data_IF_740509513922
#
_entry.id   IF_740509513922
#
_cell.length_a   1.000
_cell.length_b   1.000
_cell.length_c   1.000
_cell.angle_alpha   90.00
_cell.angle_beta   90.00
_cell.angle_gamma   90.00
#
_symmetry.space_group_name_H-M   'P 1'
#
loop_
_entity.id
_entity.type
_entity.pdbx_description
1 polymer ?
#
# COMPACT_ATOMS: atom_id res chain seq x y z
N UNK A 1 24.92 0.49 24.45
CA UNK A 1 24.31 0.12 23.34
C UNK A 1 24.68 1.06 23.06
N UNK A 2 25.29 0.84 21.15
CA UNK A 2 25.57 1.74 20.34
C UNK A 2 23.75 2.82 20.07
N UNK A 3 24.21 3.73 19.43
CA UNK A 3 23.08 4.64 18.58
C UNK A 3 22.36 3.94 18.26
N UNK A 4 22.60 2.95 17.10
CA UNK A 4 21.74 2.11 16.67
C UNK A 4 20.39 1.30 17.64
N UNK A 5 21.03 0.65 18.68
CA UNK A 5 20.39 0.08 19.26
C UNK A 5 19.09 0.42 20.13
N UNK A 6 19.84 1.87 20.18
CA UNK A 6 18.70 2.78 21.10
C UNK A 6 17.52 3.00 20.06
N UNK A 7 17.89 3.63 18.90
CA UNK A 7 16.99 3.37 18.03
C UNK A 7 16.06 2.76 17.95
N UNK A 8 16.50 0.69 17.49
CA UNK A 8 15.87 0.22 17.36
C UNK A 8 14.80 0.07 18.60
N UNK A 9 15.17 0.38 19.93
CA UNK A 9 14.10 0.21 20.97
C UNK A 9 13.11 1.18 21.19
N UNK A 10 13.66 2.72 21.03
CA UNK A 10 12.48 2.98 20.70
C UNK A 10 11.56 3.30 19.43
N UNK A 11 12.07 2.82 18.51
CA UNK A 11 11.36 2.65 17.15
C UNK A 11 10.20 1.46 17.46
N UNK A 12 10.91 0.34 18.30
CA UNK A 12 9.88 -0.98 19.20
C UNK A 12 8.76 -0.54 19.81
N UNK A 13 9.19 0.20 20.53
CA UNK A 13 8.09 0.76 21.68
C UNK A 13 7.10 1.74 21.50
N UNK A 14 7.31 2.41 20.10
CA UNK A 14 6.42 3.09 19.26
C UNK A 14 5.53 2.17 18.89
N UNK A 15 5.96 1.14 18.31
CA UNK A 15 5.33 0.09 17.30
C UNK A 15 4.17 -0.76 18.47
N UNK A 16 4.76 -0.85 19.46
CA UNK A 16 3.91 -1.27 20.79
C UNK A 16 3.04 -0.60 20.88
N UNK A 17 2.92 0.64 21.10
CA UNK A 17 2.29 2.03 21.84
C UNK A 17 0.68 2.04 20.29
N UNK A 18 1.20 2.05 19.51
CA UNK A 18 0.61 2.05 18.46
C UNK A 18 -0.25 0.84 18.45
N UNK A 19 -0.50 -0.13 19.16
CA UNK A 19 -1.49 -1.13 19.49
C UNK A 19 -0.88 -2.21 18.60
N UNK A 20 0.54 -2.57 18.00
CA UNK A 20 0.76 -3.87 17.70
C UNK A 20 0.77 -4.92 18.10
N UNK A 21 0.12 -5.62 18.61
CA UNK A 21 0.39 -7.16 19.14
C UNK A 21 1.02 -8.11 18.12
N UNK A 22 0.61 -8.08 17.29
CA UNK A 22 1.28 -9.30 16.39
C UNK A 22 2.88 -9.47 16.54
N UNK A 23 2.38 -11.19 16.86
CA UNK A 23 4.00 -11.67 17.34
C UNK A 23 5.00 -12.12 15.80
N UNK A 24 4.14 -12.20 14.66
CA UNK A 24 5.14 -11.94 13.81
C UNK A 24 5.53 -11.02 13.16
N UNK A 25 5.19 -9.76 13.61
CA UNK A 25 5.50 -8.24 13.17
C UNK A 25 7.02 -8.03 14.26
N UNK A 26 6.44 -8.42 15.43
CA UNK A 26 7.37 -7.65 16.52
C UNK A 26 8.85 -9.01 16.51
N UNK A 27 8.45 -9.92 16.23
CA UNK A 27 9.86 -11.14 15.66
C UNK A 27 10.54 -10.50 14.67
N UNK A 28 9.69 -9.95 13.44
CA UNK A 28 9.80 -10.09 12.83
C UNK A 28 11.05 -8.02 12.35
N UNK A 29 10.60 -7.45 13.06
CA UNK A 29 11.22 -6.31 13.02
C UNK A 29 12.53 -6.52 14.30
N UNK A 30 12.32 -7.43 15.18
CA UNK A 30 13.39 -7.52 16.01
C UNK A 30 14.81 -8.43 15.25
N UNK A 31 14.22 -9.28 14.74
CA UNK A 31 15.28 -10.15 13.34
C UNK A 31 16.14 -9.36 12.09
N UNK A 32 15.04 -8.33 11.73
CA UNK A 32 15.66 -7.20 10.89
C UNK A 32 16.57 -6.05 11.82
N UNK A 33 16.41 -5.72 12.70
CA UNK A 33 16.95 -4.89 13.77
C UNK A 33 18.37 -5.58 14.25
N UNK A 34 18.50 -6.91 14.49
CA UNK A 34 19.65 -7.51 14.70
C UNK A 34 20.79 -7.41 13.52
N UNK A 35 19.97 -7.68 12.20
CA UNK A 35 20.62 -7.95 11.16
C UNK A 35 21.29 -6.57 10.47
N UNK A 36 20.43 -5.44 10.89
CA UNK A 36 20.84 -4.46 10.22
C UNK A 36 21.99 -4.00 11.54
N UNK A 37 22.08 -4.45 12.62
CA UNK A 37 23.17 -4.22 13.37
C UNK A 37 24.29 -4.73 12.51
N UNK A 38 24.32 -6.08 12.96
CA UNK A 38 25.46 -6.93 12.72
C UNK A 38 26.26 -5.87 11.39
N UNK A 39 25.41 -5.76 10.03
CA UNK A 39 25.80 -5.17 9.13
C UNK A 39 26.22 -3.73 9.33
N UNK A 40 25.91 -2.96 10.26
CA UNK A 40 26.54 -1.67 10.33
C UNK A 40 27.73 -2.27 10.95
N UNK A 41 27.88 -2.74 12.19
CA UNK A 41 28.89 -3.26 12.98
C UNK A 41 30.16 -3.64 12.14
N UNK A 42 29.86 -4.64 10.99
CA UNK A 42 30.72 -5.26 10.31
C UNK A 42 31.08 -4.11 9.16
N UNK A 43 30.80 -3.12 9.29
CA UNK A 43 30.95 -1.86 7.75
C UNK A 43 31.78 -0.82 8.67
N UNK A 44 31.74 -0.65 9.89
CA UNK A 44 31.86 0.84 10.35
C UNK A 44 31.38 1.60 10.33
N UNK A 45 30.32 1.74 9.56
CA UNK A 45 29.07 2.87 9.27
C UNK A 45 27.83 2.63 10.05
N UNK A 46 27.03 3.90 10.29
CA UNK A 46 25.99 4.60 11.05
C UNK A 46 24.94 4.04 10.40
N UNK A 47 24.00 4.12 11.01
CA UNK A 47 22.50 4.03 10.08
C UNK A 47 21.87 5.21 9.54
N UNK A 48 21.65 5.28 8.23
CA UNK A 48 21.70 6.09 7.30
C UNK A 48 20.72 5.89 6.45
N UNK A 49 19.81 6.71 5.43
CA UNK A 49 19.00 5.98 4.71
C UNK A 49 20.31 5.35 3.73
N UNK A 50 21.21 5.83 2.88
CA UNK A 50 22.27 5.51 2.55
C UNK A 50 21.98 3.69 2.62
N UNK A 51 23.05 3.59 4.29
CA UNK A 51 23.35 2.50 4.75
C UNK A 51 22.25 1.14 4.30
N UNK A 52 21.36 2.09 5.11
CA UNK A 52 19.91 1.04 4.86
C UNK A 52 19.61 0.54 4.04
N UNK A 53 19.61 1.59 2.48
CA UNK A 53 19.53 1.00 1.18
C UNK A 53 20.53 -0.08 0.26
N UNK A 54 21.73 0.19 1.07
CA UNK A 54 22.92 -0.83 0.93
C UNK A 54 22.48 -2.13 1.18
N UNK A 55 22.37 -2.19 2.61
CA UNK A 55 21.49 -3.71 3.66
C UNK A 55 20.32 -4.04 2.33
N UNK A 56 19.14 -3.20 2.37
CA UNK A 56 18.24 -3.38 1.64
C UNK A 56 18.63 -4.22 0.67
N UNK A 57 19.65 -3.89 -0.63
CA UNK A 57 20.10 -4.27 -1.50
C UNK A 57 20.61 -5.94 -1.94
N UNK A 58 21.21 -6.36 -0.35
CA UNK A 58 21.39 -7.47 -0.47
C UNK A 58 20.42 -8.39 -0.14
N UNK A 59 19.37 -8.42 -0.42
CA UNK A 59 17.72 -9.02 -0.70
C UNK A 59 16.68 -8.51 -1.45
N UNK A 60 17.33 -7.54 -2.76
CA UNK A 60 16.74 -7.69 -3.71
C UNK A 60 16.28 -8.76 -4.74
N UNK A 61 16.75 -9.88 -4.74
CA UNK A 61 16.60 -11.24 -5.52
C UNK A 61 15.35 -11.67 -4.64
N UNK A 62 14.79 -11.67 -3.64
CA UNK A 62 14.19 -12.33 -2.70
C UNK A 62 12.98 -11.23 -2.83
N UNK A 63 13.14 -10.22 -3.12
CA UNK A 63 11.61 -8.97 -3.91
C UNK A 63 10.78 -9.90 -5.04
N UNK A 64 11.70 -10.45 -6.12
CA UNK A 64 10.59 -11.19 -7.08
C UNK A 64 10.82 -12.80 -6.87
N UNK A 65 11.01 -13.34 -5.87
CA UNK A 65 11.62 -14.64 -5.37
C UNK A 65 10.29 -15.39 -4.63
N UNK A 66 10.55 -16.52 -4.28
CA UNK A 66 8.95 -17.38 -3.72
C UNK A 66 8.48 -16.26 -2.92
N UNK A 67 7.05 -16.53 -2.61
CA UNK A 67 5.88 -16.26 -1.47
C UNK A 67 7.06 -15.31 -0.14
N UNK A 68 7.22 -16.79 0.07
CA UNK A 68 8.36 -16.50 1.98
C UNK A 68 9.41 -16.00 1.65
N UNK A 69 9.85 -15.80 0.42
CA UNK A 69 10.99 -15.16 0.15
C UNK A 69 10.62 -13.38 0.13
N UNK A 70 10.09 -13.31 -0.50
CA UNK A 70 9.45 -11.66 -1.19
C UNK A 70 8.27 -11.24 0.43
N UNK A 71 8.13 -12.04 1.07
CA UNK A 71 7.45 -11.76 3.10
C UNK A 71 8.61 -11.46 3.96
N UNK A 72 9.89 -12.54 3.52
CA UNK A 72 11.18 -11.19 4.07
C UNK A 72 11.60 -10.16 3.41
N UNK A 73 11.70 -10.23 2.84
CA UNK A 73 12.16 -8.42 2.04
C UNK A 73 11.28 -7.54 2.44
N UNK A 74 9.76 -7.92 2.16
CA UNK A 74 8.92 -6.78 2.81
C UNK A 74 9.16 -6.66 4.46
N UNK A 75 9.52 -7.36 5.25
CA UNK A 75 9.39 -7.49 6.50
C UNK A 75 10.75 -6.34 7.07
N UNK A 76 12.05 -6.55 6.05
CA UNK A 76 13.29 -6.14 6.24
C UNK A 76 13.11 -4.47 6.36
N UNK A 77 12.39 -4.12 4.42
CA UNK A 77 12.05 -3.25 3.98
C UNK A 77 11.37 -2.33 4.89
N UNK A 78 10.24 -2.70 5.73
CA UNK A 78 9.01 -2.50 6.69
C UNK A 78 10.20 -1.79 7.78
N UNK A 79 10.75 -2.76 8.08
CA UNK A 79 11.64 -1.90 9.60
C UNK A 79 12.98 -1.20 9.19
N UNK A 80 13.44 -1.03 7.95
CA UNK A 80 13.92 -0.33 7.59
C UNK A 80 13.40 1.12 7.69
N UNK A 81 11.89 1.25 7.42
CA UNK A 81 11.39 2.42 6.88
C UNK A 81 10.70 3.29 8.33
N UNK A 82 10.34 1.82 9.45
CA UNK A 82 10.34 2.53 10.44
C UNK A 82 11.56 2.88 11.43
N UNK A 83 12.12 2.73 10.81
CA UNK A 83 13.72 2.93 11.52
C UNK A 83 14.19 4.36 11.18
N UNK A 84 13.84 4.73 9.87
CA UNK A 84 14.11 5.67 9.41
C UNK A 84 13.30 6.80 9.87
N UNK A 85 11.76 6.39 9.83
CA UNK A 85 10.80 7.24 10.15
C UNK A 85 10.99 7.99 11.55
N UNK A 86 11.50 7.08 12.28
CA UNK A 86 11.54 7.18 14.23
C UNK A 86 12.66 7.92 13.78
N UNK A 87 14.19 7.64 13.95
CA UNK A 87 15.35 8.64 13.39
C UNK A 87 14.73 9.95 12.99
N UNK A 88 14.09 10.19 11.92
CA UNK A 88 13.95 11.31 11.15
C UNK A 88 12.41 12.22 12.00
N UNK A 89 12.08 11.35 13.12
CA UNK A 89 10.84 12.32 13.74
C UNK A 89 9.84 12.56 13.23
N UNK A 90 9.51 11.52 12.15
CA UNK A 90 8.56 11.23 11.17
C UNK A 90 7.19 9.84 11.97
N UNK A 91 7.92 9.23 12.59
CA UNK A 91 6.87 8.05 13.07
C UNK A 91 5.92 8.12 14.63
N UNK A 92 4.98 8.94 13.88
CA UNK A 92 4.02 9.88 15.38
C UNK A 92 2.58 8.86 15.32
N UNK A 93 2.56 8.02 14.07
CA UNK A 93 1.15 6.72 13.76
C UNK A 93 1.67 5.42 13.63
N UNK A 94 0.95 4.52 13.34
CA UNK A 94 1.37 3.22 12.22
C UNK A 94 1.11 3.78 11.53
N UNK A 95 2.34 3.16 10.37
CA UNK A 95 2.53 3.38 9.26
C UNK A 95 2.04 2.33 8.34
N UNK A 96 1.73 2.36 7.58
CA UNK A 96 1.67 1.35 5.74
C UNK A 96 2.44 1.79 5.32
N UNK A 97 3.54 0.45 4.44
CA UNK A 97 4.88 1.29 3.51
C UNK A 97 4.57 0.61 2.42
N UNK A 98 3.32 1.04 1.28
CA UNK A 98 3.50 0.03 0.18
C UNK A 98 4.76 -0.01 -0.60
N UNK A 99 5.03 -0.90 -1.62
CA UNK A 99 6.09 -1.38 -2.26
C UNK A 99 5.92 -0.41 -3.37
N UNK A 100 4.68 -0.24 -4.07
CA UNK A 100 4.28 0.24 -5.33
C UNK A 100 3.52 1.49 -5.01
N UNK A 101 3.87 2.60 -5.39
CA UNK A 101 3.21 3.98 -5.60
C UNK A 101 2.24 3.88 -6.32
N UNK A 102 1.02 4.09 -6.04
CA UNK A 102 -0.20 3.83 -6.41
C UNK A 102 -0.29 5.03 -7.65
N UNK A 103 -0.18 4.05 -9.16
CA UNK A 103 -0.33 5.46 -9.93
C UNK A 103 -1.42 5.93 -10.30
N UNK A 104 -1.49 6.90 -10.44
CA UNK A 104 -2.75 8.01 -10.16
C UNK A 104 -3.47 8.34 -11.75
N UNK A 105 -4.37 9.06 -12.27
CA UNK A 105 -5.54 8.78 -13.20
C UNK A 105 -4.42 10.23 -13.72
N UNK A 106 -4.82 11.00 -15.02
CA UNK A 106 -3.85 11.95 -14.96
C UNK A 106 -4.93 13.17 -15.65
N UNK A 107 -6.04 12.71 -15.90
CA UNK A 107 -7.72 13.34 -16.08
C UNK A 107 -7.97 14.21 -14.55
N UNK A 108 -7.71 15.46 -14.32
CA UNK A 108 -8.21 15.95 -13.63
C UNK A 108 -9.90 15.61 -13.00
N UNK A 109 -10.91 14.89 -13.77
CA UNK A 109 -11.77 14.78 -13.59
C UNK A 109 -11.58 13.32 -12.19
N UNK A 110 -10.85 12.48 -13.04
CA UNK A 110 -10.68 11.50 -12.12
C UNK A 110 -10.05 11.69 -10.59
N UNK A 111 -9.25 12.25 -10.71
CA UNK A 111 -8.44 13.03 -9.85
C UNK A 111 -9.29 13.65 -8.63
N UNK A 112 -10.45 14.33 -8.80
CA UNK A 112 -11.05 14.81 -8.48
C UNK A 112 -12.21 14.10 -7.79
N UNK A 113 -12.33 13.00 -8.23
CA UNK A 113 -13.40 12.26 -7.91
C UNK A 113 -12.76 10.90 -6.92
N UNK A 114 -11.17 10.47 -6.78
CA UNK A 114 -10.23 9.87 -6.18
C UNK A 114 -10.47 10.88 -4.58
N UNK A 115 -10.30 11.64 -4.81
CA UNK A 115 -10.56 12.86 -3.16
C UNK A 115 -11.45 12.90 -3.20
N UNK A 116 -12.87 12.98 -3.64
CA UNK A 116 -14.32 12.94 -3.11
C UNK A 116 -14.36 11.25 -2.69
N UNK A 117 -14.19 10.01 -3.58
CA UNK A 117 -14.40 9.28 -2.51
C UNK A 117 -13.94 8.99 -1.58
N UNK A 118 -12.73 9.22 -1.29
CA UNK A 118 -11.34 9.10 -0.40
C UNK A 118 -12.10 9.63 1.07
N UNK A 119 -12.80 11.05 0.46
CA UNK A 119 -13.28 11.51 1.88
C UNK A 119 -14.51 11.04 2.27
N UNK A 120 -15.36 10.37 1.28
CA UNK A 120 -16.59 9.80 1.62
C UNK A 120 -16.16 8.44 2.23
N UNK A 121 -15.35 7.19 2.01
CA UNK A 121 -14.65 6.25 3.11
C UNK A 121 -14.51 6.74 4.24
N UNK A 122 -13.47 8.12 4.34
CA UNK A 122 -13.24 8.58 5.81
C UNK A 122 -14.54 8.90 6.43
N UNK A 123 -15.42 9.48 5.97
CA UNK A 123 -16.74 9.80 6.50
C UNK A 123 -17.44 8.67 6.89
N UNK A 124 -17.25 7.46 6.21
CA UNK A 124 -17.65 6.38 6.68
C UNK A 124 -16.93 5.35 7.92
N UNK A 125 -16.05 5.98 8.66
CA UNK A 125 -15.07 5.59 9.37
C UNK A 125 -14.67 3.83 9.12
N UNK A 126 -13.97 3.93 7.99
CA UNK A 126 -13.21 3.14 7.28
C UNK A 126 -12.15 2.82 7.42
N UNK A 127 -11.22 1.76 8.19
CA UNK A 127 -9.70 1.56 8.19
C UNK A 127 -8.91 1.94 7.47
N UNK A 128 -8.20 2.72 7.85
CA UNK A 128 -6.83 3.38 6.98
C UNK A 128 -6.53 2.49 5.83
N UNK A 129 -5.99 0.99 6.18
CA UNK A 129 -6.00 -0.03 4.89
C UNK A 129 -6.62 -0.62 4.27
N UNK A 130 -8.38 -0.22 4.39
CA UNK A 130 -9.37 -0.52 3.77
C UNK A 130 -9.30 0.88 2.96
N UNK A 131 -9.01 2.17 2.94
CA UNK A 131 -9.37 3.23 2.69
C UNK A 131 -8.45 3.04 1.26
N UNK A 132 -7.20 2.73 2.05
CA UNK A 132 -5.60 2.84 0.82
C UNK A 132 -6.43 1.69 -0.34
N UNK A 133 -7.09 0.42 -0.17
CA UNK A 133 -7.12 -0.72 -1.20
C UNK A 133 -8.10 -0.38 -1.70
N UNK A 134 -9.59 0.61 -1.41
CA UNK A 134 -10.04 0.84 -2.01
C UNK A 134 -10.06 2.25 -3.04
N UNK A 135 -9.12 3.29 -2.61
CA UNK A 135 -8.66 4.11 -3.27
C UNK A 135 -7.41 3.12 -4.46
N UNK A 136 -6.80 2.15 -4.39
CA UNK A 136 -5.95 1.66 -5.22
C UNK A 136 -6.87 0.99 -6.29
N UNK A 137 -7.54 0.19 -5.85
CA UNK A 137 -9.01 -0.08 -7.22
C UNK A 137 -9.67 0.93 -7.81
N UNK A 138 -10.08 1.86 -7.11
CA UNK A 138 -10.83 3.16 -8.21
C UNK A 138 -10.10 3.56 -8.74
N UNK A 139 -8.75 3.54 -8.45
CA UNK A 139 -7.35 4.48 -9.46
C UNK A 139 -7.06 3.54 -10.45
N UNK A 140 -6.81 2.31 -10.37
CA UNK A 140 -7.00 0.79 -11.44
C UNK A 140 -7.77 1.21 -12.44
N UNK A 141 -9.03 1.41 -11.71
CA UNK A 141 -10.38 1.54 -12.81
C UNK A 141 -9.72 3.04 -13.43
N UNK A 142 -9.81 3.89 -13.23
CA UNK A 142 -9.74 5.18 -13.95
C UNK A 142 -8.41 5.45 -14.67
N UNK A 143 -7.33 4.71 -14.78
CA UNK A 143 -6.38 4.83 -15.63
C UNK A 143 -6.62 3.66 -16.60
N UNK A 144 -7.96 2.44 -16.37
CA UNK A 144 -8.18 1.74 -17.51
C UNK A 144 -9.09 2.41 -18.80
N UNK A 145 -10.16 3.19 -17.50
CA UNK A 145 -10.58 4.02 -18.75
C UNK A 145 -10.14 5.09 -19.31
N UNK A 146 -8.73 6.08 -18.80
CA UNK A 146 -7.91 6.60 -19.48
C UNK A 146 -7.69 6.19 -20.89
N UNK A 147 -6.82 4.72 -20.58
CA UNK A 147 -6.76 3.98 -21.53
C UNK A 147 -7.07 4.00 -22.50
N UNK A 148 -8.66 3.72 -22.02
CA UNK A 148 -10.24 3.47 -23.28
C UNK A 148 -10.35 4.23 -24.06
N UNK A 149 -10.10 6.36 -23.66
CA UNK A 149 -10.38 7.08 -23.71
C UNK A 149 -12.02 7.42 -23.66
N UNK A 150 -12.24 6.59 -22.18
CA UNK A 150 -12.99 7.44 -21.44
C UNK A 150 -12.99 8.60 -20.58
N UNK A 151 -13.58 9.27 -20.85
CA UNK A 151 -13.26 10.73 -19.83
C UNK A 151 -13.84 11.43 -19.16
N UNK A 152 -15.37 10.48 -19.02
CA UNK A 152 -16.27 10.65 -18.17
C UNK A 152 -16.89 9.74 -17.83
N UNK A 153 -17.13 9.14 -15.97
CA UNK A 153 -17.79 8.19 -15.90
C UNK A 153 -19.00 8.18 -15.94
N UNK A 154 -19.93 9.04 -16.78
CA UNK A 154 -21.21 9.38 -17.03
C UNK A 154 -21.26 8.11 -18.20
N UNK A 155 -20.32 7.88 -19.12
CA UNK A 155 -20.19 7.33 -20.42
C UNK A 155 -19.98 5.52 -20.14
N UNK A 156 -20.14 5.34 -18.96
CA UNK A 156 -19.73 3.84 -18.32
C UNK A 156 -21.22 3.15 -18.92
N UNK A 157 -20.50 2.02 -19.37
CA UNK A 157 -21.39 0.73 -20.12
C UNK A 157 -20.93 -0.20 -19.18
N UNK A 158 -22.34 -1.53 -18.88
CA UNK A 158 -21.40 -2.86 -18.23
C UNK A 158 -20.52 -3.67 -18.70
N UNK A 159 -20.37 -3.21 -20.08
CA UNK A 159 -19.22 -3.67 -21.03
C UNK A 159 -17.94 -3.10 -20.50
N UNK A 160 -17.59 -1.98 -20.64
CA UNK A 160 -16.49 -0.98 -19.99
C UNK A 160 -16.38 -1.67 -18.61
N UNK A 161 -17.01 -1.78 -17.73
CA UNK A 161 -16.72 -2.11 -16.24
C UNK A 161 -16.30 -3.52 -16.27
N UNK A 162 -17.12 -4.38 -17.09
CA UNK A 162 -16.71 -6.16 -17.02
C UNK A 162 -15.18 -6.16 -17.99
N UNK A 163 -14.98 -5.53 -18.57
CA UNK A 163 -13.79 -5.21 -19.54
C UNK A 163 -12.74 -4.50 -18.17
N UNK A 164 -12.57 -4.32 -17.65
CA UNK A 164 -11.84 -3.67 -16.41
C UNK A 164 -11.32 -4.94 -15.99
N UNK A 165 -11.67 -6.23 -15.93
CA UNK A 165 -11.70 -7.55 -15.27
C UNK A 165 -10.55 -7.95 -16.18
N UNK A 166 -10.52 -7.70 -17.25
CA UNK A 166 -9.89 -8.76 -18.60
C UNK A 166 -8.43 -7.61 -18.60
N UNK A 167 -8.27 -6.80 -18.05
CA UNK A 167 -6.86 -6.39 -18.26
C UNK A 167 -6.14 -6.99 -17.44
N UNK A 168 -4.37 -7.09 -18.25
CA UNK A 168 -3.21 -8.03 -17.86
C UNK A 168 -3.28 -8.00 -16.37
N UNK A 169 -3.44 -7.05 -15.74
CA UNK A 169 -2.94 -7.06 -14.29
C UNK A 169 -3.64 -8.25 -13.33
N UNK A 170 -4.94 -8.84 -14.10
CA UNK A 170 -5.61 -9.69 -13.19
C UNK A 170 -5.37 -11.12 -13.50
N UNK A 171 -4.90 -11.49 -15.07
CA UNK A 171 -4.36 -12.63 -15.23
C UNK A 171 -4.06 -13.67 -14.86
N UNK A 172 -3.24 -13.50 -13.79
CA UNK A 172 -2.19 -14.26 -12.48
C UNK A 172 -3.09 -14.25 -11.44
N UNK A 173 -3.91 -13.75 -11.22
CA UNK A 173 -4.81 -13.33 -9.83
C UNK A 173 -5.62 -15.03 -9.46
N UNK A 174 -5.86 -15.05 -8.28
CA UNK A 174 -6.24 -16.08 -7.76
C UNK A 174 -7.91 -15.54 -7.86
N UNK A 175 -9.03 -16.11 -8.31
CA UNK A 175 -10.46 -15.54 -8.00
C UNK A 175 -11.09 -15.19 -6.93
N UNK A 176 -10.34 -15.46 -5.69
CA UNK A 176 -10.97 -14.24 -4.64
C UNK A 176 -9.78 -12.98 -4.13
N UNK A 177 -8.93 -13.00 -5.07
CA UNK A 177 -8.35 -11.78 -5.47
C UNK A 177 -8.85 -10.85 -6.09
N UNK A 178 -9.88 -12.08 -7.44
CA UNK A 178 -10.92 -10.57 -8.48
C UNK A 178 -11.56 -10.22 -7.60
N UNK A 179 -12.54 -11.08 -6.69
CA UNK A 179 -13.76 -10.57 -6.16
C UNK A 179 -13.51 -9.56 -4.88
N UNK A 180 -12.18 -9.29 -4.34
CA UNK A 180 -12.29 -8.41 -3.50
C UNK A 180 -11.77 -7.27 -4.57
N UNK A 181 -11.37 -7.05 -5.35
CA UNK A 181 -11.37 -5.92 -6.46
C UNK A 181 -12.58 -5.70 -7.03
N UNK A 182 -13.19 -6.91 -7.83
CA UNK A 182 -15.08 -6.45 -7.61
C UNK A 182 -15.56 -5.98 -6.44
N UNK A 183 -15.38 -6.15 -5.31
CA UNK A 183 -16.25 -5.60 -4.44
C UNK A 183 -15.81 -4.40 -4.22
N UNK A 184 -14.31 -3.73 -4.40
CA UNK A 184 -14.11 -2.96 -4.19
C UNK A 184 -14.59 -1.71 -5.51
N UNK A 185 -14.40 -2.19 -6.60
CA UNK A 185 -15.27 -1.63 -7.22
C UNK A 185 -17.07 -1.09 -7.45
N UNK A 186 -17.40 -1.95 -7.15
CA UNK A 186 -19.13 -1.82 -6.78
C UNK A 186 -19.52 -1.09 -5.91
N UNK A 187 -18.66 -0.62 -4.97
CA UNK A 187 -18.79 0.34 -3.92
C UNK A 187 -18.32 1.85 -4.46
N UNK A 188 -17.19 1.76 -5.16
CA UNK A 188 -17.35 2.81 -6.14
C UNK A 188 -18.24 3.56 -6.75
N UNK A 189 -18.60 2.32 -7.69
CA UNK A 189 -19.75 2.22 -8.80
C UNK A 189 -20.92 2.97 -7.85
N UNK A 190 -21.30 2.39 -6.47
CA UNK A 190 -22.56 2.82 -5.64
C UNK A 190 -22.37 4.00 -5.06
N UNK A 191 -21.33 4.38 -4.64
CA UNK A 191 -20.71 5.72 -4.61
C UNK A 191 -21.31 6.77 -5.28
N UNK A 192 -20.89 6.67 -6.76
CA UNK A 192 -20.91 7.43 -7.94
C UNK A 192 -22.73 7.59 -8.07
N UNK A 193 -23.32 6.49 -7.88
CA UNK A 193 -24.69 6.91 -8.40
C UNK A 193 -25.07 7.58 -7.07
N UNK A 194 -25.05 7.29 -5.94
CA UNK A 194 -25.45 7.98 -4.56
C UNK A 194 -24.87 9.61 -4.61
N UNK A 195 -23.85 9.65 -5.14
CA UNK A 195 -23.57 11.12 -5.59
C UNK A 195 -23.91 11.55 -7.27
N UNK A 196 -24.64 11.04 -7.44
CA UNK A 196 -25.24 11.34 -9.14
C UNK A 196 -24.63 11.42 -9.90
N UNK A 197 -23.52 11.32 -9.80
CA UNK A 197 -22.38 11.20 -10.81
C UNK A 197 -21.77 10.11 -12.10
N UNK A 198 -23.43 9.72 -12.16
CA UNK A 198 -23.56 8.21 -13.00
C UNK A 198 -25.37 7.71 -13.18
N UNK A 199 -25.90 8.01 -14.40
CA UNK A 199 -27.46 7.87 -14.14
C UNK A 199 -27.85 6.51 -13.82
N UNK A 200 -27.45 5.41 -14.56
CA UNK A 200 -28.27 3.95 -14.34
C UNK A 200 -27.15 3.01 -14.77
N UNK A 201 -26.36 2.84 -13.43
CA UNK A 201 -25.12 1.29 -14.07
C UNK A 201 -26.01 0.56 -12.96
N UNK A 202 -27.56 0.01 -13.60
CA UNK A 202 -27.57 -1.51 -12.72
C UNK A 202 -26.76 -2.45 -12.04
N UNK A 203 -26.41 -1.77 -10.80
CA UNK A 203 -25.44 -2.73 -10.29
C UNK A 203 -26.41 -3.67 -9.07
N UNK A 204 -27.51 -4.26 -9.34
CA UNK A 204 -28.66 -5.03 -8.59
C UNK A 204 -27.34 -6.32 -8.22
#
# INVERSE_FOLDING_TARGET
>A
MNNFEILAEVTLEKVIFFGIKSKTVIEGFKRSCRLINEFLLENEIEFTIESANKWLLRFEKQRTGTRSQRSLYLSHRRTTLLLLDCKNGNLDKWKTYPTVTMKQPENEGYINLLKMYKHYLIQNNMSDSTVMFALRVASMFFLYLEKGKIESINNLTLEIVSGFFRVPEFSERKPTGVQAYAYKLKKLLLFCEEEKLIINLILR
#
